data_IF_845262057502
#
_entry.id   IF_845262057502
#
_cell.length_a   1.000
_cell.length_b   1.000
_cell.length_c   1.000
_cell.angle_alpha   90.00
_cell.angle_beta   90.00
_cell.angle_gamma   90.00
#
_symmetry.space_group_name_H-M   'P 1'
#
loop_
_entity.id
_entity.type
_entity.pdbx_description
1 polymer ?
#
# COMPACT_ATOMS: atom_id res chain seq x y z
N UNK A 1 -74.47 49.53 -2.41
CA UNK A 1 -74.62 47.87 -3.09
C UNK A 1 -74.67 47.59 -4.27
N UNK A 2 -74.25 48.35 -5.56
CA UNK A 2 -73.61 48.12 -6.25
C UNK A 2 -71.77 47.80 -6.12
N UNK A 3 -71.22 48.21 -5.05
CA UNK A 3 -70.01 48.21 -5.00
C UNK A 3 -69.69 46.59 -4.78
N UNK A 4 -70.68 46.50 -4.00
CA UNK A 4 -70.41 45.00 -3.48
C UNK A 4 -70.97 44.01 -4.52
N UNK A 5 -71.94 44.50 -5.08
CA UNK A 5 -71.88 42.96 -6.72
C UNK A 5 -70.62 43.29 -7.52
N UNK A 6 -70.40 44.34 -7.25
CA UNK A 6 -69.15 44.16 -8.18
C UNK A 6 -67.69 43.88 -7.71
N UNK A 7 -67.79 43.64 -6.24
CA UNK A 7 -66.68 42.94 -6.08
C UNK A 7 -66.86 41.51 -5.32
N UNK A 8 -68.15 41.04 -5.91
CA UNK A 8 -68.22 39.20 -5.45
C UNK A 8 -68.53 38.90 -7.40
N UNK A 9 -68.45 39.38 -8.06
CA UNK A 9 -68.48 39.23 -10.01
C UNK A 9 -66.78 39.03 -9.56
N UNK A 10 -65.86 39.92 -9.30
CA UNK A 10 -64.55 39.54 -9.40
C UNK A 10 -64.10 38.48 -8.74
N UNK A 11 -64.17 38.27 -7.28
CA UNK A 11 -64.44 37.40 -6.61
C UNK A 11 -64.97 35.70 -7.24
N UNK A 12 -66.08 35.87 -8.15
CA UNK A 12 -66.65 34.55 -8.74
C UNK A 12 -65.07 34.38 -9.83
N UNK A 13 -65.15 35.47 -10.75
CA UNK A 13 -64.13 35.32 -11.67
C UNK A 13 -62.89 35.13 -11.33
N UNK A 14 -62.49 35.59 -10.41
CA UNK A 14 -61.24 34.64 -9.75
C UNK A 14 -61.07 33.22 -9.55
N UNK A 15 -62.08 32.86 -8.89
CA UNK A 15 -62.45 31.32 -8.21
C UNK A 15 -62.75 30.34 -9.40
N UNK A 16 -63.21 30.84 -10.39
CA UNK A 16 -63.70 30.26 -11.65
C UNK A 16 -62.54 29.95 -12.42
N UNK A 17 -61.52 30.69 -12.36
CA UNK A 17 -59.93 30.64 -13.05
C UNK A 17 -59.15 30.11 -12.38
N UNK A 18 -58.91 29.93 -11.42
CA UNK A 18 -58.25 29.75 -9.86
C UNK A 18 -58.87 27.59 -10.41
N UNK A 19 -59.86 27.43 -10.40
CA UNK A 19 -60.53 26.05 -9.88
C UNK A 19 -60.04 24.90 -10.56
N UNK A 20 -60.17 25.52 -12.14
CA UNK A 20 -59.83 24.56 -13.27
C UNK A 20 -58.27 24.26 -13.38
N UNK A 21 -57.39 24.99 -13.73
CA UNK A 21 -56.37 25.45 -13.22
C UNK A 21 -55.74 24.40 -12.08
N UNK A 22 -56.33 24.69 -10.93
CA UNK A 22 -55.56 23.65 -9.61
C UNK A 22 -56.22 22.18 -10.11
N UNK A 23 -57.37 21.97 -10.46
CA UNK A 23 -58.32 20.06 -10.47
C UNK A 23 -57.63 19.62 -11.67
N UNK A 24 -57.11 20.45 -12.59
CA UNK A 24 -56.28 19.31 -13.86
C UNK A 24 -54.57 19.55 -13.82
N UNK A 25 -54.20 20.38 -13.16
CA UNK A 25 -52.70 20.59 -13.06
C UNK A 25 -52.16 19.76 -12.01
N UNK A 26 -53.07 19.91 -11.03
CA UNK A 26 -52.09 19.03 -9.33
C UNK A 26 -52.49 17.61 -10.19
N UNK A 27 -53.23 16.72 -10.24
CA UNK A 27 -52.95 15.35 -10.73
C UNK A 27 -52.22 15.04 -11.50
N UNK A 28 -52.16 15.65 -13.20
CA UNK A 28 -51.05 15.49 -13.82
C UNK A 28 -49.69 15.72 -13.24
N UNK A 29 -49.45 16.56 -12.76
CA UNK A 29 -48.10 16.60 -11.84
C UNK A 29 -47.59 15.66 -11.34
N UNK A 30 -48.82 15.13 -10.49
CA UNK A 30 -49.00 13.71 -9.10
C UNK A 30 -48.62 12.47 -9.90
N UNK A 31 -48.88 12.42 -11.05
CA UNK A 31 -48.82 11.38 -12.23
C UNK A 31 -47.68 11.26 -12.88
N UNK A 32 -46.86 12.56 -13.04
CA UNK A 32 -45.78 12.53 -13.69
C UNK A 32 -44.28 12.41 -12.42
N UNK A 33 -44.64 12.92 -11.29
CA UNK A 33 -43.50 12.78 -10.02
C UNK A 33 -43.89 11.28 -10.01
N UNK A 34 -44.82 10.41 -9.93
CA UNK A 34 -45.07 9.45 -9.43
C UNK A 34 -44.68 8.66 -10.76
N UNK A 35 -44.79 8.70 -11.95
CA UNK A 35 -43.78 7.77 -13.09
C UNK A 35 -42.37 7.84 -12.72
N UNK A 36 -41.79 9.32 -12.68
CA UNK A 36 -40.64 9.51 -12.37
C UNK A 36 -40.15 8.57 -11.17
N UNK A 37 -40.52 8.75 -9.74
CA UNK A 37 -40.10 7.67 -8.74
C UNK A 37 -40.41 6.11 -9.02
N UNK A 38 -41.38 5.63 -9.59
CA UNK A 38 -41.25 4.54 -10.40
C UNK A 38 -40.40 4.10 -11.39
N UNK A 39 -39.51 5.02 -12.05
CA UNK A 39 -38.23 4.95 -12.86
C UNK A 39 -37.21 5.01 -11.85
N UNK A 40 -36.80 6.13 -11.21
CA UNK A 40 -35.73 6.03 -10.27
C UNK A 40 -35.62 4.55 -9.48
N UNK A 41 -36.89 3.84 -8.98
CA UNK A 41 -37.07 2.64 -8.05
C UNK A 41 -36.60 1.68 -8.96
N UNK A 42 -36.68 1.49 -10.03
CA UNK A 42 -36.57 0.54 -11.69
C UNK A 42 -34.80 -0.07 -11.30
N UNK A 43 -34.45 1.47 -11.50
CA UNK A 43 -33.29 1.52 -11.63
C UNK A 43 -31.88 1.63 -10.21
N UNK A 44 -32.72 2.10 -9.50
CA UNK A 44 -31.94 1.23 -7.78
C UNK A 44 -32.08 -0.30 -7.78
N UNK A 45 -32.93 -0.57 -8.21
CA UNK A 45 -33.10 -2.43 -8.54
C UNK A 45 -31.83 -2.93 -8.83
N UNK A 46 -32.02 -1.83 -9.93
CA UNK A 46 -30.87 -2.59 -10.90
C UNK A 46 -29.44 -2.43 -10.67
N UNK A 47 -29.63 -1.41 -9.90
CA UNK A 47 -27.93 -1.32 -9.45
C UNK A 47 -27.83 -2.02 -8.40
N UNK A 48 -28.43 -2.12 -7.08
CA UNK A 48 -28.79 -3.06 -6.16
C UNK A 48 -28.37 -4.63 -6.55
N UNK A 49 -29.03 -5.03 -7.72
CA UNK A 49 -28.85 -6.22 -8.17
C UNK A 49 -27.07 -6.59 -8.84
N UNK A 50 -26.73 -5.33 -9.58
CA UNK A 50 -25.44 -5.30 -9.93
C UNK A 50 -24.50 -5.48 -8.85
N UNK A 51 -24.47 -4.75 -7.92
CA UNK A 51 -23.89 -4.66 -6.29
C UNK A 51 -23.64 -6.19 -5.25
N UNK A 52 -25.21 -6.51 -5.87
CA UNK A 52 -24.93 -8.39 -5.10
C UNK A 52 -24.55 -9.31 -6.12
N UNK A 53 -24.52 -9.15 -7.42
CA UNK A 53 -23.58 -9.87 -8.14
C UNK A 53 -21.94 -9.89 -7.90
N UNK A 54 -21.48 -8.78 -7.95
CA UNK A 54 -20.50 -7.98 -7.63
C UNK A 54 -20.13 -8.21 -6.34
N UNK A 55 -20.81 -8.26 -5.42
CA UNK A 55 -20.59 -8.78 -3.63
C UNK A 55 -20.19 -10.82 -3.88
N UNK A 56 -20.75 -10.89 -4.67
CA UNK A 56 -20.85 -12.37 -4.34
C UNK A 56 -19.31 -13.05 -5.35
N UNK A 57 -19.14 -12.29 -6.18
CA UNK A 57 -17.63 -12.54 -7.21
C UNK A 57 -16.76 -12.20 -6.35
N UNK A 58 -16.89 -11.33 -5.53
CA UNK A 58 -15.59 -11.11 -4.52
C UNK A 58 -15.47 -12.08 -3.56
N UNK A 59 -16.67 -12.19 -3.13
CA UNK A 59 -16.56 -13.49 -2.20
C UNK A 59 -15.99 -14.96 -2.83
N UNK A 60 -16.11 -15.21 -3.68
CA UNK A 60 -16.05 -16.34 -4.04
C UNK A 60 -14.60 -16.68 -4.39
N UNK A 61 -13.89 -14.94 -5.40
CA UNK A 61 -12.42 -14.93 -5.26
C UNK A 61 -11.67 -14.79 -3.89
N UNK A 62 -12.19 -14.02 -2.96
CA UNK A 62 -11.67 -14.16 -1.58
C UNK A 62 -11.51 -15.62 -0.98
N UNK A 63 -12.43 -16.21 -0.96
CA UNK A 63 -12.18 -17.95 -0.75
C UNK A 63 -11.53 -18.60 -1.34
N UNK A 64 -11.40 -19.08 -2.92
CA UNK A 64 -10.42 -19.41 -3.59
C UNK A 64 -9.24 -19.03 -2.97
N UNK A 65 -8.54 -17.72 -3.14
CA UNK A 65 -7.43 -17.26 -2.35
C UNK A 65 -6.89 -17.84 -1.52
N UNK A 66 -8.19 -17.85 -0.19
CA UNK A 66 -7.84 -18.21 0.92
C UNK A 66 -7.25 -19.59 1.38
N UNK A 67 -8.07 -20.70 0.51
CA UNK A 67 -7.98 -21.88 -0.05
C UNK A 67 -6.55 -22.06 -0.67
N UNK A 68 -5.82 -21.15 -1.98
CA UNK A 68 -4.54 -21.60 -2.28
C UNK A 68 -3.34 -21.45 -1.23
N UNK A 69 -3.42 -20.14 -0.86
CA UNK A 69 -2.75 -19.20 0.23
C UNK A 69 -2.65 -21.12 1.90
N UNK A 70 -3.31 -21.28 1.89
CA UNK A 70 -3.60 -22.64 3.01
C UNK A 70 -3.16 -23.39 2.43
N UNK A 71 -3.07 -24.11 1.17
CA UNK A 71 -2.61 -24.81 0.24
C UNK A 71 -0.46 -24.64 0.43
N UNK A 72 -0.48 -23.30 0.07
CA UNK A 72 1.03 -22.91 -0.18
C UNK A 72 1.62 -23.12 1.15
N UNK A 73 0.84 -22.94 2.37
CA UNK A 73 1.34 -22.50 3.25
C UNK A 73 1.68 -24.12 4.39
N UNK A 74 1.01 -24.87 3.58
CA UNK A 74 1.24 -26.01 4.14
C UNK A 74 2.10 -27.04 3.42
N UNK A 75 2.66 -26.45 2.15
CA UNK A 75 3.86 -26.90 1.26
C UNK A 75 5.06 -25.97 2.16
N UNK A 76 4.70 -24.81 2.15
CA UNK A 76 5.83 -24.49 2.88
C UNK A 76 6.97 -25.40 4.13
N UNK A 77 5.61 -25.52 5.23
CA UNK A 77 6.05 -26.07 6.25
C UNK A 77 6.39 -27.72 6.04
N UNK A 78 6.25 -28.29 4.74
CA UNK A 78 6.33 -29.60 4.42
C UNK A 78 7.89 -29.00 4.18
N UNK A 79 8.44 -28.08 2.98
CA UNK A 79 9.60 -28.49 2.72
C UNK A 79 10.78 -27.85 3.96
N UNK A 80 10.37 -26.82 4.20
CA UNK A 80 10.77 -26.55 5.86
C UNK A 80 11.42 -27.85 6.36
N UNK A 81 10.47 -28.93 6.82
CA UNK A 81 10.79 -30.25 7.82
C UNK A 81 11.56 -30.93 6.95
N UNK A 82 11.71 -31.10 5.21
CA UNK A 82 12.46 -31.78 4.49
C UNK A 82 13.87 -31.52 4.42
N UNK A 83 14.00 -29.90 4.84
CA UNK A 83 14.94 -29.20 4.48
C UNK A 83 16.10 -29.59 6.10
N UNK A 84 15.37 -29.17 6.96
CA UNK A 84 15.54 -29.62 8.49
C UNK A 84 16.48 -31.21 8.57
N UNK A 85 15.27 -31.94 7.77
CA UNK A 85 15.61 -33.19 8.08
C UNK A 85 17.55 -33.39 7.30
N UNK A 86 17.18 -33.00 6.01
CA UNK A 86 18.83 -33.38 5.46
C UNK A 86 19.81 -32.64 6.10
N UNK A 87 19.86 -31.32 6.30
CA UNK A 87 20.24 -30.93 7.55
C UNK A 87 21.52 -31.48 8.85
N UNK A 88 20.78 -32.61 9.20
CA UNK A 88 20.43 -33.13 10.42
C UNK A 88 21.63 -34.08 9.90
N UNK A 89 20.71 -35.18 8.65
CA UNK A 89 21.63 -35.99 8.48
C UNK A 89 23.54 -35.49 7.89
N UNK A 90 23.29 -34.30 7.33
CA UNK A 90 24.71 -34.24 7.09
C UNK A 90 25.66 -33.72 7.88
N UNK A 91 25.25 -32.33 8.79
CA UNK A 91 25.98 -32.79 10.01
C UNK A 91 26.50 -33.78 10.82
N UNK A 92 25.14 -34.90 10.82
CA UNK A 92 26.04 -36.08 11.47
C UNK A 92 26.84 -37.05 10.53
N UNK A 93 27.03 -37.24 9.37
CA UNK A 93 28.14 -37.62 8.33
C UNK A 93 29.22 -37.09 8.77
N UNK A 94 29.44 -35.60 8.97
CA UNK A 94 30.27 -34.74 9.23
C UNK A 94 31.70 -35.30 10.19
N UNK A 95 30.28 -35.41 11.43
CA UNK A 95 31.02 -35.31 12.49
C UNK A 95 31.80 -37.19 12.69
N UNK A 96 31.23 -37.96 11.95
CA UNK A 96 31.88 -39.48 11.71
C UNK A 96 32.80 -39.64 11.23
N UNK A 97 33.14 -38.90 10.16
CA UNK A 97 34.21 -38.89 8.86
C UNK A 97 35.14 -38.25 9.77
N UNK A 98 34.99 -36.80 10.76
CA UNK A 98 36.17 -36.29 11.66
C UNK A 98 36.70 -37.10 12.57
N UNK A 99 35.87 -38.36 13.24
CA UNK A 99 36.08 -39.53 14.20
C UNK A 99 37.22 -40.41 13.63
N UNK A 100 37.26 -40.64 12.50
CA UNK A 100 37.96 -41.41 12.12
C UNK A 100 39.42 -40.98 11.44
N UNK A 101 39.61 -39.51 11.38
CA UNK A 101 41.31 -38.64 11.20
C UNK A 101 41.76 -37.98 11.92
N UNK A 102 41.44 -38.75 13.26
CA UNK A 102 42.40 -38.10 14.66
C UNK A 102 43.29 -39.30 15.20
N UNK A 103 43.14 -40.34 14.41
CA UNK A 103 43.87 -41.96 15.77
C UNK A 103 45.38 -41.94 15.04
N UNK A 104 46.10 -40.72 14.32
CA UNK A 104 47.34 -40.88 13.99
C UNK A 104 48.31 -39.67 13.62
N UNK A 105 48.40 -39.15 14.76
CA UNK A 105 49.80 -38.26 14.75
C UNK A 105 49.98 -38.30 16.26
N UNK A 106 51.21 -38.62 16.41
CA UNK A 106 52.11 -38.58 17.92
C UNK A 106 53.24 -39.27 17.81
N UNK A 107 53.76 -38.23 17.25
CA UNK A 107 55.56 -38.23 17.25
C UNK A 107 56.53 -37.69 16.82
N UNK A 108 57.17 -37.07 17.41
CA UNK A 108 58.38 -36.23 17.32
C UNK A 108 58.66 -34.62 16.91
N UNK A 109 58.62 -34.11 18.11
CA UNK A 109 60.26 -33.43 18.97
C UNK A 109 60.93 -32.95 18.14
N UNK A 110 61.31 -31.20 18.06
CA UNK A 110 62.19 -31.02 18.35
C UNK A 110 62.77 -29.46 17.22
N UNK A 111 63.07 -28.99 18.00
CA UNK A 111 63.87 -27.53 17.65
C UNK A 111 64.85 -26.82 16.57
N UNK A 112 64.86 -25.70 15.93
CA UNK A 112 65.63 -24.82 15.74
C UNK A 112 65.18 -23.54 15.68
N UNK A 113 66.11 -22.82 16.31
CA UNK A 113 66.13 -20.98 16.17
C UNK A 113 67.61 -20.81 15.15
N UNK A 114 67.31 -19.94 13.98
CA UNK A 114 68.05 -18.96 13.95
C UNK A 114 67.75 -17.68 13.23
N UNK A 115 68.20 -16.67 13.32
CA UNK A 115 68.03 -15.04 12.67
C UNK A 115 68.55 -14.89 11.57
N UNK A 116 67.69 -13.87 10.66
CA UNK A 116 68.77 -12.65 9.86
C UNK A 116 68.08 -11.53 9.95
N UNK A 117 68.99 -10.64 9.85
CA UNK A 117 68.64 -9.75 10.03
C UNK A 117 68.68 -8.67 8.84
N UNK A 118 68.46 -7.18 9.02
CA UNK A 118 68.77 -6.14 8.09
C UNK A 118 68.11 -5.84 6.47
N UNK A 119 66.85 -5.32 6.88
CA UNK A 119 67.35 -3.69 6.03
C UNK A 119 65.79 -2.87 6.24
N UNK A 120 66.87 -1.46 6.99
CA UNK A 120 65.27 -0.42 7.39
C UNK A 120 65.45 0.57 6.11
N UNK A 121 64.57 0.56 5.53
CA UNK A 121 63.94 1.58 4.96
C UNK A 121 62.82 2.58 5.30
N UNK A 122 63.07 3.86 5.38
CA UNK A 122 61.77 4.48 5.69
C UNK A 122 60.99 4.74 4.50
N UNK A 123 59.61 4.86 4.44
CA UNK A 123 58.59 5.65 3.85
C UNK A 123 57.66 4.98 4.68
N UNK A 124 57.09 6.37 5.21
CA UNK A 124 56.18 6.76 5.23
C UNK A 124 54.62 6.09 4.80
N UNK A 125 53.64 5.50 5.25
CA UNK A 125 52.79 5.71 4.22
C UNK A 125 51.80 6.72 5.01
N UNK A 126 52.00 7.83 4.38
CA UNK A 126 50.84 8.60 4.53
C UNK A 126 49.10 7.74 4.55
N UNK A 127 48.49 7.82 5.43
CA UNK A 127 47.08 7.18 5.68
C UNK A 127 46.37 8.62 4.56
N UNK A 128 46.29 8.06 3.25
CA UNK A 128 45.39 8.44 2.49
C UNK A 128 44.39 7.48 3.05
N UNK A 129 43.28 8.11 4.13
CA UNK A 129 42.19 7.70 3.77
C UNK A 129 41.57 7.72 2.66
N UNK A 130 41.72 6.65 1.56
CA UNK A 130 41.13 6.40 0.52
C UNK A 130 39.89 6.06 1.42
N UNK A 131 38.78 6.82 0.88
CA UNK A 131 37.58 6.99 0.57
C UNK A 131 37.12 5.21 -0.15
N UNK A 132 37.01 4.85 0.88
CA UNK A 132 36.71 3.46 0.63
C UNK A 132 35.12 3.61 0.15
N UNK A 133 34.78 3.19 -1.17
CA UNK A 133 33.61 3.13 -1.65
C UNK A 133 32.41 3.05 -0.49
N UNK A 134 31.90 3.98 -0.37
CA UNK A 134 30.58 4.13 0.33
C UNK A 134 29.48 3.65 -0.79
N UNK A 135 29.47 2.62 -1.74
CA UNK A 135 28.35 2.42 -2.01
C UNK A 135 27.78 1.21 -1.33
N UNK A 136 27.51 1.28 -0.89
CA UNK A 136 26.58 0.50 0.42
C UNK A 136 26.08 1.18 1.60
N UNK A 137 26.21 2.07 1.99
CA UNK A 137 25.48 2.95 3.34
C UNK A 137 24.80 3.50 2.34
N UNK A 138 22.93 3.21 2.35
CA UNK A 138 22.09 4.21 2.26
C UNK A 138 22.01 5.33 3.42
N UNK A 139 22.13 6.31 3.77
CA UNK A 139 21.38 6.98 4.87
C UNK A 139 20.02 6.70 5.21
N UNK A 140 19.32 6.33 6.05
CA UNK A 140 18.46 6.49 6.86
C UNK A 140 17.14 6.78 5.53
N UNK A 141 17.49 8.00 5.22
CA UNK A 141 16.04 8.95 4.42
C UNK A 141 17.04 8.56 3.32
N UNK A 142 17.75 7.90 2.51
CA UNK A 142 17.98 7.30 1.13
C UNK A 142 17.10 6.16 1.49
N UNK A 143 16.92 5.19 2.25
CA UNK A 143 16.57 3.93 2.35
C UNK A 143 14.76 4.31 2.18
N UNK A 144 14.04 5.19 2.96
CA UNK A 144 12.83 5.10 3.17
C UNK A 144 12.27 5.99 1.89
N UNK A 145 13.23 7.03 1.02
CA UNK A 145 13.08 7.44 -0.51
C UNK A 145 13.01 6.10 -1.45
N UNK A 146 13.78 5.43 -1.90
CA UNK A 146 14.16 4.11 -2.32
C UNK A 146 12.35 2.85 -2.04
N UNK A 147 12.26 3.05 -0.79
CA UNK A 147 10.84 2.15 -0.14
C UNK A 147 9.63 3.20 -1.24
N UNK A 148 9.46 4.13 -0.59
CA UNK A 148 8.64 4.89 -1.18
C UNK A 148 8.33 5.00 -2.20
N UNK A 149 9.29 4.67 -3.47
CA UNK A 149 9.35 5.41 -4.93
C UNK A 149 8.33 4.01 -5.25
N UNK A 150 9.26 2.81 -5.02
CA UNK A 150 9.39 1.68 -5.22
C UNK A 150 7.43 1.07 -5.27
N UNK A 151 6.71 1.66 -4.23
CA UNK A 151 5.62 1.62 -3.23
C UNK A 151 4.54 2.14 -4.19
N UNK A 152 4.81 3.77 -4.28
CA UNK A 152 4.74 4.54 -5.48
C UNK A 152 4.18 4.40 -6.53
N UNK A 153 5.60 3.68 -7.33
CA UNK A 153 5.18 3.17 -8.71
C UNK A 153 4.63 2.05 -8.58
N UNK A 154 4.14 0.99 -7.89
CA UNK A 154 3.52 -0.02 -7.93
C UNK A 154 2.18 -0.05 -7.92
N UNK A 155 1.65 0.88 -7.25
CA UNK A 155 0.32 1.82 -6.65
C UNK A 155 -0.45 2.10 -7.98
N UNK A 156 0.85 2.87 -8.15
CA UNK A 156 0.45 3.79 -9.92
C UNK A 156 0.29 2.92 -10.81
N UNK A 157 0.82 1.79 -11.05
CA UNK A 157 1.01 1.14 -12.41
C UNK A 157 -0.34 0.63 -11.65
N UNK A 158 -0.27 -0.67 -10.98
CA UNK A 158 -1.62 -1.36 -10.32
C UNK A 158 -2.84 -0.77 -10.51
N UNK A 159 -3.22 0.31 -10.29
CA UNK A 159 -4.69 0.90 -10.18
C UNK A 159 -4.71 2.01 -11.62
N UNK A 160 -3.68 2.04 -12.60
CA UNK A 160 -3.78 3.23 -13.39
C UNK A 160 -3.86 4.40 -13.07
N UNK A 161 -3.32 5.03 -12.26
CA UNK A 161 -3.29 6.24 -11.71
C UNK A 161 -2.09 6.91 -12.35
N UNK A 162 -3.27 8.47 -12.76
CA UNK A 162 -1.83 9.92 -13.30
C UNK A 162 -1.05 9.91 -11.73
N UNK A 163 -0.12 10.52 -11.87
CA UNK A 163 0.87 10.83 -10.97
C UNK A 163 0.60 11.84 -9.83
N UNK A 164 -0.46 12.66 -10.63
CA UNK A 164 -1.17 13.99 -9.76
C UNK A 164 -2.13 12.76 -8.73
N UNK A 165 -2.87 12.00 -9.36
CA UNK A 165 -3.96 11.26 -8.47
C UNK A 165 -3.12 10.07 -7.27
N UNK A 166 -2.21 9.99 -7.85
CA UNK A 166 -1.32 8.84 -6.80
C UNK A 166 -0.74 10.16 -5.76
N UNK A 167 0.04 10.60 -6.35
CA UNK A 167 0.48 11.86 -5.27
C UNK A 167 -1.07 12.41 -4.38
N UNK A 168 -2.42 12.53 -4.79
CA UNK A 168 -3.59 12.84 -3.86
C UNK A 168 -3.57 11.74 -2.99
N UNK A 169 -3.79 10.14 -3.55
CA UNK A 169 -3.90 9.19 -2.84
C UNK A 169 -2.70 9.31 -1.33
N UNK A 170 -1.42 9.43 -1.68
CA UNK A 170 -0.57 9.42 -0.93
C UNK A 170 -0.56 10.58 0.57
N UNK A 171 -1.22 11.65 0.10
CA UNK A 171 -1.86 13.05 0.98
C UNK A 171 -2.81 12.32 1.57
N UNK A 172 -3.62 11.71 1.48
CA UNK A 172 -5.16 11.31 2.07
C UNK A 172 -4.37 10.22 3.26
N UNK A 173 -3.77 9.22 2.80
CA UNK A 173 -3.26 8.34 3.46
C UNK A 173 -2.39 8.83 4.53
N UNK A 174 -1.59 9.88 3.96
CA UNK A 174 -0.50 10.23 5.31
C UNK A 174 -1.65 10.87 6.37
N UNK A 175 -2.24 11.64 6.09
CA UNK A 175 -3.00 12.04 6.95
C UNK A 175 -4.40 11.63 7.65
N UNK A 176 -4.91 10.27 6.75
CA UNK A 176 -5.46 8.88 7.71
C UNK A 176 -4.42 8.51 8.83
N UNK A 177 -3.15 8.07 9.10
CA UNK A 177 -2.43 7.81 9.59
C UNK A 177 -2.00 9.15 10.77
N UNK A 178 -2.54 10.24 11.01
CA UNK A 178 -2.34 11.63 11.58
C UNK A 178 -1.11 12.40 10.87
N UNK A 179 -0.65 12.01 9.68
CA UNK A 179 0.50 13.23 8.91
C UNK A 179 -0.33 14.06 8.79
N UNK A 180 0.73 15.18 8.32
CA UNK A 180 0.17 16.73 7.64
C UNK A 180 1.44 17.26 6.58
N UNK A 181 0.63 17.17 5.36
CA UNK A 181 1.76 16.91 4.51
C UNK A 181 0.76 17.62 3.07
N UNK A 182 1.37 18.22 2.27
CA UNK A 182 0.93 19.08 1.04
C UNK A 182 1.30 17.90 -0.07
N UNK A 183 0.87 17.86 -1.39
CA UNK A 183 0.71 17.54 -2.33
C UNK A 183 1.86 18.05 -2.78
N UNK A 184 2.37 19.41 -3.04
CA UNK A 184 3.43 19.72 -3.42
C UNK A 184 4.95 18.71 -2.90
N UNK A 185 4.85 18.54 -1.29
CA UNK A 185 5.97 17.90 -0.91
C UNK A 185 5.92 16.61 -1.06
N UNK A 186 4.96 16.02 -1.54
CA UNK A 186 4.94 14.08 -2.03
C UNK A 186 5.65 14.39 -3.88
N UNK A 187 5.31 15.41 -4.46
CA UNK A 187 5.74 15.57 -5.66
C UNK A 187 7.43 15.80 -5.54
N UNK A 188 7.74 16.83 -4.58
CA UNK A 188 9.14 16.88 -4.28
C UNK A 188 9.81 15.79 -3.79
N UNK A 189 9.02 14.87 -2.65
CA UNK A 189 9.88 13.69 -2.53
C UNK A 189 10.49 12.71 -3.06
N UNK A 190 8.80 12.62 -4.29
CA UNK A 190 9.52 11.31 -5.26
C UNK A 190 10.39 11.58 -6.30
N UNK A 191 10.21 12.98 -6.55
CA UNK A 191 11.77 13.68 -7.65
C UNK A 191 12.90 13.86 -7.35
N UNK A 192 12.80 13.67 -6.08
CA UNK A 192 14.02 13.28 -5.02
C UNK A 192 14.99 14.98 -4.51
N UNK A 193 13.84 16.20 -4.76
CA UNK A 193 14.45 17.45 -4.29
C UNK A 193 14.97 17.61 -2.66
N UNK A 194 15.73 17.91 -2.68
CA UNK A 194 16.72 17.24 -1.01
C UNK A 194 16.29 18.77 -0.58
N UNK A 195 16.22 18.37 0.69
CA UNK A 195 16.14 19.71 1.89
C UNK A 195 14.37 19.16 2.40
N UNK A 196 14.35 17.54 2.46
CA UNK A 196 13.08 17.25 3.10
C UNK A 196 13.44 17.56 4.78
N UNK A 197 12.32 18.09 5.26
CA UNK A 197 12.16 18.20 6.85
C UNK A 197 12.35 16.64 7.19
N UNK A 198 12.89 16.40 8.90
CA UNK A 198 12.81 14.81 9.61
C UNK A 198 11.62 14.96 9.64
N UNK A 199 10.45 15.90 9.90
CA UNK A 199 9.06 15.22 10.17
C UNK A 199 8.00 15.03 9.12
N UNK A 200 8.67 15.48 7.84
CA UNK A 200 8.16 14.76 6.52
C UNK A 200 8.73 13.51 6.36
N UNK A 201 10.21 13.16 6.48
CA UNK A 201 10.66 11.80 6.32
C UNK A 201 10.04 10.87 7.12
N UNK A 202 9.38 11.08 8.46
CA UNK A 202 8.94 10.26 9.42
C UNK A 202 7.41 10.00 8.74
N UNK A 203 6.76 11.34 8.24
CA UNK A 203 5.31 10.93 8.10
C UNK A 203 5.09 10.16 6.77
N UNK A 204 6.63 10.11 5.78
CA UNK A 204 6.42 8.99 4.45
C UNK A 204 6.98 8.17 4.88
N UNK A 205 7.93 7.98 5.98
CA UNK A 205 8.50 6.30 6.57
C UNK A 205 7.10 5.43 7.11
N UNK A 206 6.03 6.44 7.67
CA UNK A 206 4.61 5.82 8.67
C UNK A 206 4.07 5.42 7.38
N UNK A 207 3.68 6.15 6.29
CA UNK A 207 3.44 5.41 4.90
C UNK A 207 3.72 4.55 4.67
N UNK A 208 4.98 4.09 4.49
CA UNK A 208 5.91 3.22 3.50
C UNK A 208 5.50 2.10 4.90
N UNK A 209 5.92 2.33 6.07
CA UNK A 209 5.25 1.13 7.04
C UNK A 209 4.62 0.62 7.05
N UNK A 210 3.22 1.32 6.42
CA UNK A 210 1.88 0.87 6.44
C UNK A 210 1.44 -0.53 5.07
N UNK A 211 2.31 -0.28 4.73
CA UNK A 211 2.20 -1.49 3.74
C UNK A 211 3.08 -2.87 4.20
N UNK A 212 3.80 -2.78 5.58
CA UNK A 212 4.37 -4.16 6.19
C UNK A 212 3.59 -4.44 7.35
N UNK A 213 2.69 -3.87 7.86
CA UNK A 213 1.25 -4.00 9.03
C UNK A 213 0.23 -4.80 8.28
N UNK A 214 0.21 -5.24 7.20
CA UNK A 214 -1.08 -5.60 6.75
C UNK A 214 -1.02 -7.05 6.62
N UNK A 215 0.38 -7.79 7.52
CA UNK A 215 0.35 -9.34 7.43
C UNK A 215 0.12 -9.79 8.84
N UNK A 216 -0.95 -9.50 9.28
CA UNK A 216 -1.69 -10.23 10.61
C UNK A 216 -3.11 -11.26 10.04
#
# INVERSE_FOLDING_TARGET
MILIINLMKKLMQGSAKLTPNLIVNLPAEAEKNKACDDDFTREVQKIFSMVNNITMKVNNIEEACRNEFSRINVVIKNLQNETNQHYAVVQRSDFDQQSVSNESEANSTNESETNLRDSSTNSSPSSSSGSSNLSGIFDITGDIKIRFKQHFDRLMKVRNYTFDEMCFLVVVDIRSLGGNIKISTVKNFYNGVSGNKVSTINQINAWVASFNNNVE
#
